data_IF_455146559353
#
_entry.id   IF_455146559353
#
_cell.length_a   1.000
_cell.length_b   1.000
_cell.length_c   1.000
_cell.angle_alpha   90.00
_cell.angle_beta   90.00
_cell.angle_gamma   90.00
#
_symmetry.space_group_name_H-M   'P 1'
#
loop_
_entity.id
_entity.type
_entity.pdbx_description
1 polymer ?
#
# COMPACT_ATOMS: atom_id res chain seq x y z
N UNK A 1 -20.56 -17.29 4.09
CA UNK A 1 -19.18 -16.77 3.39
C UNK A 1 -17.99 -16.55 3.83
N UNK A 2 -17.05 -17.20 3.61
CA UNK A 2 -15.34 -16.97 4.02
C UNK A 2 -15.23 -15.37 3.22
N UNK A 3 -14.23 -14.53 4.62
CA UNK A 3 -13.84 -13.12 4.14
C UNK A 3 -12.95 -13.10 2.58
N UNK A 4 -12.35 -13.88 2.60
CA UNK A 4 -12.24 -14.63 0.82
C UNK A 4 -12.58 -14.44 -0.43
N UNK A 5 -13.93 -15.22 -0.08
CA UNK A 5 -15.10 -14.98 -1.33
C UNK A 5 -15.66 -14.08 -1.00
N UNK A 6 -16.07 -13.47 -0.09
CA UNK A 6 -16.70 -12.07 -0.05
C UNK A 6 -15.69 -10.93 -0.83
N UNK A 7 -14.00 -10.72 -0.41
CA UNK A 7 -13.52 -9.94 -1.59
C UNK A 7 -13.21 -10.42 -2.66
N UNK A 8 -12.98 -11.51 -2.45
CA UNK A 8 -13.14 -12.12 -4.53
C UNK A 8 -14.47 -11.64 -5.46
N UNK A 9 -15.66 -11.93 -4.34
CA UNK A 9 -16.75 -11.26 -4.77
C UNK A 9 -16.64 -9.52 -5.72
N UNK A 10 -16.28 -9.11 -4.31
CA UNK A 10 -16.28 -7.30 -4.54
C UNK A 10 -14.92 -7.09 -5.89
N UNK A 11 -14.07 -7.84 -6.14
CA UNK A 11 -12.88 -7.64 -7.09
C UNK A 11 -13.65 -8.04 -8.39
N UNK A 12 -14.70 -8.90 -8.02
CA UNK A 12 -15.35 -9.52 -9.49
C UNK A 12 -16.15 -8.45 -9.84
N UNK A 13 -16.72 -7.23 -8.93
CA UNK A 13 -17.30 -6.40 -9.53
C UNK A 13 -18.67 -6.84 -8.79
N UNK A 14 -19.51 -8.51 -8.18
CA UNK A 14 -20.29 -8.40 -7.71
C UNK A 14 -21.54 -7.83 -6.39
N UNK A 15 -22.44 -7.81 -6.57
CA UNK A 15 -23.22 -7.30 -5.53
C UNK A 15 -22.83 -8.15 -4.12
N UNK A 16 -22.65 -7.17 -2.99
CA UNK A 16 -22.24 -7.96 -1.74
C UNK A 16 -23.23 -7.23 -0.40
N UNK A 17 -23.60 -8.20 0.43
CA UNK A 17 -24.21 -7.41 1.69
C UNK A 17 -23.77 -6.20 2.22
N UNK A 18 -22.69 -6.17 2.02
CA UNK A 18 -21.65 -5.01 2.86
C UNK A 18 -20.46 -4.50 2.10
N UNK A 19 -20.04 -3.78 2.50
CA UNK A 19 -18.86 -2.98 2.29
C UNK A 19 -17.55 -4.09 3.08
N UNK A 20 -16.92 -4.79 2.49
CA UNK A 20 -15.29 -4.79 3.21
C UNK A 20 -14.85 -3.98 3.80
N UNK A 21 -14.30 -4.04 5.25
CA UNK A 21 -13.48 -3.36 5.83
C UNK A 21 -12.15 -3.87 6.54
N UNK A 22 -10.87 -2.94 6.34
CA UNK A 22 -9.69 -3.09 6.87
C UNK A 22 -8.91 -2.10 6.89
N UNK A 23 -7.75 -1.87 7.96
CA UNK A 23 -6.80 -0.63 7.85
C UNK A 23 -5.60 -1.30 8.48
N UNK A 24 -4.70 -0.46 8.00
CA UNK A 24 -3.00 -0.66 8.16
C UNK A 24 -2.30 0.36 9.19
N UNK A 25 -2.24 0.25 10.25
CA UNK A 25 -0.94 1.19 10.98
C UNK A 25 0.19 0.06 11.26
N UNK A 26 1.33 0.67 11.18
CA UNK A 26 2.83 0.64 12.16
C UNK A 26 2.71 0.01 13.22
N UNK A 27 3.55 -1.01 13.67
CA UNK A 27 3.65 -1.89 14.89
C UNK A 27 5.25 -1.98 15.44
N UNK A 28 5.56 -0.66 15.74
CA UNK A 28 6.61 0.04 15.77
C UNK A 28 7.53 -1.29 16.88
N UNK A 29 7.16 -1.37 17.78
CA UNK A 29 7.14 -2.54 19.09
C UNK A 29 7.83 -3.93 18.75
N UNK A 30 7.45 -4.52 17.25
CA UNK A 30 7.58 -5.68 16.92
C UNK A 30 7.80 -6.01 15.80
N UNK A 31 8.07 -4.73 14.93
CA UNK A 31 8.45 -4.98 13.31
C UNK A 31 9.23 -5.54 13.00
N UNK A 32 10.59 -5.36 13.68
CA UNK A 32 12.20 -6.11 13.64
C UNK A 32 11.91 -7.56 13.93
N UNK A 33 10.89 -7.97 14.44
CA UNK A 33 10.66 -9.35 14.89
C UNK A 33 9.88 -10.00 14.00
N UNK A 34 9.87 -11.00 13.12
CA UNK A 34 9.25 -11.45 11.95
C UNK A 34 7.97 -12.74 12.89
N UNK A 35 8.67 -12.84 13.88
CA UNK A 35 7.38 -13.79 14.89
C UNK A 35 6.24 -13.31 15.28
N UNK A 36 6.86 -12.18 16.67
CA UNK A 36 6.43 -11.06 17.15
C UNK A 36 5.35 -9.26 16.31
N UNK A 37 5.72 -9.83 15.04
CA UNK A 37 5.19 -8.95 13.58
C UNK A 37 3.76 -9.29 13.70
N UNK A 38 4.14 -11.10 13.04
CA UNK A 38 3.01 -11.67 12.29
C UNK A 38 2.09 -12.06 13.14
N UNK A 39 2.41 -11.86 14.75
CA UNK A 39 1.65 -12.07 16.00
C UNK A 39 0.47 -11.75 16.26
N UNK A 40 1.01 -9.98 16.29
CA UNK A 40 0.56 -9.24 16.21
C UNK A 40 -0.31 -8.61 15.21
N UNK A 41 0.08 -8.23 13.89
CA UNK A 41 -0.91 -8.33 12.98
C UNK A 41 -1.93 -9.39 13.26
N UNK A 42 -1.48 -10.41 13.21
CA UNK A 42 -2.77 -11.26 13.15
C UNK A 42 -3.92 -11.24 14.55
N UNK A 43 -3.40 -10.99 15.58
CA UNK A 43 -4.15 -10.18 16.46
C UNK A 43 -5.18 -8.84 16.40
N UNK A 44 -4.49 -8.52 15.64
CA UNK A 44 -5.14 -6.79 15.30
C UNK A 44 -6.41 -7.18 14.35
N UNK A 45 -6.28 -8.61 13.12
CA UNK A 45 -7.14 -8.69 12.68
C UNK A 45 -8.38 -9.26 12.84
N UNK A 46 -8.07 -10.32 14.24
CA UNK A 46 -9.32 -10.61 14.44
C UNK A 46 -9.63 -9.47 16.04
N UNK A 47 -8.59 -8.83 16.53
CA UNK A 47 -10.03 -7.65 17.71
C UNK A 47 -10.64 -7.26 16.70
N UNK A 48 -10.52 -6.69 15.69
CA UNK A 48 -10.69 -6.09 14.93
C UNK A 48 -11.85 -5.89 13.78
N UNK A 49 -11.54 -7.63 13.54
CA UNK A 49 -12.37 -8.46 12.90
C UNK A 49 -12.22 -7.66 11.07
N UNK A 50 -11.00 -7.57 10.76
CA UNK A 50 -10.72 -6.82 9.62
C UNK A 50 -11.27 -8.38 8.34
N UNK A 51 -11.89 -7.75 7.34
CA UNK A 51 -11.74 -8.19 6.04
C UNK A 51 -10.75 -8.63 5.57
N UNK A 52 -9.31 -8.37 5.23
CA UNK A 52 -8.42 -8.51 4.69
C UNK A 52 -6.90 -7.90 5.30
N UNK A 53 -6.11 -8.25 5.11
CA UNK A 53 -4.99 -7.44 5.76
C UNK A 53 -3.67 -7.40 4.45
N UNK A 54 -3.00 -6.33 5.09
CA UNK A 54 -1.53 -5.59 4.34
C UNK A 54 -0.50 -6.42 5.11
N UNK A 55 0.31 -7.10 4.59
CA UNK A 55 1.43 -7.33 5.17
C UNK A 55 3.08 -6.27 4.44
N UNK A 56 3.39 -5.68 5.67
CA UNK A 56 5.40 -5.02 5.58
C UNK A 56 5.10 -4.58 6.76
N UNK A 57 6.44 -5.31 7.62
CA UNK A 57 6.95 -4.36 8.81
C UNK A 57 7.21 -3.60 9.23
N UNK A 58 7.90 -2.95 7.96
CA UNK A 58 8.37 -1.36 8.15
C UNK A 58 8.78 -0.57 6.62
N UNK A 59 8.52 0.59 6.60
CA UNK A 59 8.50 1.41 5.25
C UNK A 59 10.28 1.13 4.52
N UNK A 60 10.97 0.61 5.01
CA UNK A 60 12.53 0.96 4.94
C UNK A 60 12.99 -0.65 4.15
N UNK A 61 12.21 -1.50 4.79
CA UNK A 61 12.54 -2.83 4.48
C UNK A 61 13.34 -2.92 3.11
N UNK A 62 12.46 -2.45 2.05
CA UNK A 62 13.47 -2.41 0.63
C UNK A 62 14.74 -1.83 0.67
N UNK A 63 15.26 -0.85 1.52
CA UNK A 63 16.59 0.07 1.48
C UNK A 63 17.70 -0.81 2.68
N UNK A 64 17.39 -0.90 3.85
CA UNK A 64 17.53 -0.71 5.18
C UNK A 64 19.04 -1.71 4.86
N UNK A 65 19.11 -2.86 4.56
CA UNK A 65 20.26 -3.65 4.05
C UNK A 65 21.51 -3.03 3.23
N UNK A 66 21.07 -1.64 2.65
CA UNK A 66 22.06 -0.80 1.27
C UNK A 66 22.27 0.27 2.06
N UNK A 67 21.62 0.73 3.15
CA UNK A 67 22.24 2.00 3.66
C UNK A 67 23.12 2.00 5.07
N UNK A 68 23.96 3.45 5.56
CA UNK A 68 24.52 3.09 6.21
C UNK A 68 23.34 3.27 7.68
N UNK A 69 22.69 4.07 7.54
CA UNK A 69 22.25 4.40 9.14
C UNK A 69 20.62 4.93 8.70
N UNK A 70 19.93 3.89 9.32
CA UNK A 70 18.39 4.38 9.63
C UNK A 70 17.95 4.88 10.89
N UNK A 71 16.80 5.14 10.89
CA UNK A 71 16.19 6.17 12.28
C UNK A 71 15.12 5.79 12.31
N UNK A 72 14.48 4.43 13.07
CA UNK A 72 12.80 4.05 13.46
C UNK A 72 12.13 4.72 14.62
N UNK A 73 12.60 5.65 15.24
CA UNK A 73 12.12 6.38 15.84
C UNK A 73 10.80 7.36 16.04
N UNK A 74 11.01 7.87 14.60
CA UNK A 74 9.86 8.72 14.09
C UNK A 74 8.83 7.89 13.95
N UNK A 75 8.17 6.61 14.30
CA UNK A 75 7.13 6.28 13.96
C UNK A 75 6.44 6.03 15.37
N UNK A 76 7.57 5.86 16.29
CA UNK A 76 6.65 6.45 17.99
C UNK A 76 5.97 7.39 18.31
N UNK A 77 6.33 8.47 17.54
CA UNK A 77 5.65 9.79 17.05
C UNK A 77 4.78 10.10 16.16
N UNK A 78 3.94 9.25 15.67
CA UNK A 78 3.17 9.27 14.45
C UNK A 78 3.97 9.30 13.02
N UNK A 79 4.97 9.75 12.98
CA UNK A 79 5.87 9.83 11.26
C UNK A 79 6.22 8.20 11.11
N UNK A 80 7.12 8.52 10.60
CA UNK A 80 7.73 6.96 9.80
C UNK A 80 9.27 6.88 9.82
N UNK A 81 9.51 5.30 9.46
CA UNK A 81 11.32 5.41 9.72
C UNK A 81 11.67 6.47 8.66
N UNK A 82 12.89 6.24 8.56
CA UNK A 82 14.48 7.86 8.13
C UNK A 82 15.11 6.96 7.83
N UNK A 83 15.77 7.10 6.81
CA UNK A 83 17.35 6.91 6.22
C UNK A 83 17.79 8.16 6.64
N UNK A 84 19.00 7.74 7.94
CA UNK A 84 19.76 9.23 8.54
C UNK A 84 21.14 9.02 7.71
N UNK A 85 21.94 8.48 7.02
CA UNK A 85 22.98 7.71 6.12
C UNK A 85 22.94 7.31 5.40
N UNK A 86 23.56 7.51 4.29
CA UNK A 86 23.35 6.41 2.95
C UNK A 86 24.69 6.78 2.20
N UNK A 87 25.25 5.52 1.63
CA UNK A 87 26.44 6.20 0.64
C UNK A 87 26.23 6.72 -1.10
N UNK A 88 25.04 6.30 -1.11
CA UNK A 88 24.71 7.41 -2.45
C UNK A 88 24.32 8.75 -2.05
N UNK A 89 25.41 9.55 -2.46
CA UNK A 89 25.04 11.46 -2.15
C UNK A 89 25.05 11.48 -3.66
N UNK A 90 25.40 11.34 -4.78
CA UNK A 90 25.57 11.60 -5.71
C UNK A 90 25.16 10.73 -7.08
N UNK A 91 24.54 11.24 -8.09
CA UNK A 91 24.12 9.87 -8.92
C UNK A 91 25.26 8.62 -9.35
N UNK A 92 26.78 8.74 -9.20
CA UNK A 92 28.18 8.31 -9.69
C UNK A 92 28.11 6.86 -8.77
N UNK A 93 27.26 7.34 -7.20
CA UNK A 93 27.55 6.94 -6.14
C UNK A 93 26.67 5.79 -6.23
N UNK A 94 25.79 5.62 -6.99
CA UNK A 94 24.83 4.48 -7.58
C UNK A 94 25.71 2.66 -7.94
N UNK A 95 26.61 3.28 -8.80
CA UNK A 95 28.01 2.21 -9.01
C UNK A 95 28.32 0.99 -7.93
N UNK A 96 27.65 1.83 -6.23
CA UNK A 96 28.19 0.74 -5.28
C UNK A 96 27.36 -0.10 -5.00
N UNK A 97 25.94 0.25 -5.35
CA UNK A 97 24.76 -0.75 -5.37
C UNK A 97 25.34 -1.56 -5.89
N UNK A 98 25.20 -3.10 -5.08
CA UNK A 98 25.45 -4.75 -5.70
C UNK A 98 24.59 -4.79 -7.08
N UNK A 99 25.30 -5.42 -8.54
CA UNK A 99 24.58 -5.26 -9.90
C UNK A 99 23.36 -6.08 -9.44
N UNK A 100 23.07 -7.34 -8.84
CA UNK A 100 22.81 -8.45 -8.27
C UNK A 100 22.16 -8.73 -7.19
N UNK A 101 21.07 -7.71 -6.89
CA UNK A 101 20.45 -7.31 -6.04
C UNK A 101 18.99 -8.89 -5.78
N UNK A 102 19.27 -8.72 -4.59
CA UNK A 102 18.14 -9.94 -4.62
C UNK A 102 17.75 -10.68 -3.16
N UNK A 103 16.72 -11.50 -2.80
CA UNK A 103 15.94 -11.04 -2.22
C UNK A 103 16.28 -12.26 -0.69
N UNK A 104 17.74 -12.61 -0.38
CA UNK A 104 18.41 -12.99 0.62
C UNK A 104 19.16 -12.26 1.00
N UNK A 105 18.72 -11.09 1.18
CA UNK A 105 19.42 -9.85 2.34
C UNK A 105 18.56 -10.07 3.59
N UNK A 106 18.99 -9.56 4.53
CA UNK A 106 18.28 -9.86 6.09
C UNK A 106 16.88 -9.37 5.95
N UNK A 107 16.41 -8.01 5.82
CA UNK A 107 15.17 -7.33 5.55
C UNK A 107 14.30 -8.26 4.62
N UNK A 108 14.76 -8.59 3.69
CA UNK A 108 13.57 -9.33 2.59
C UNK A 108 13.31 -10.64 3.29
N UNK A 109 14.40 -11.42 3.63
CA UNK A 109 13.97 -12.79 4.77
C UNK A 109 13.18 -12.56 5.73
N UNK A 110 13.20 -11.68 6.25
CA UNK A 110 12.75 -11.12 7.82
C UNK A 110 10.80 -11.01 7.00
N UNK A 111 10.77 -10.35 6.14
CA UNK A 111 9.38 -10.08 5.37
C UNK A 111 8.84 -11.58 5.20
N UNK A 112 9.45 -12.07 4.25
CA UNK A 112 9.08 -13.85 3.39
C UNK A 112 9.03 -14.19 4.77
N UNK A 113 10.08 -14.26 5.76
CA UNK A 113 9.54 -15.30 6.93
C UNK A 113 8.28 -14.71 8.07
N UNK A 114 7.96 -13.51 7.81
CA UNK A 114 7.27 -13.05 8.79
C UNK A 114 5.75 -12.97 8.62
N UNK A 115 5.81 -13.20 6.47
CA UNK A 115 4.16 -13.66 5.62
C UNK A 115 4.25 -15.49 6.45
N UNK A 116 4.92 -16.32 6.12
CA UNK A 116 4.81 -16.95 6.48
C UNK A 116 3.53 -17.62 7.50
N UNK A 117 4.62 -17.03 8.97
CA UNK A 117 3.70 -16.76 9.89
C UNK A 117 2.65 -16.22 10.13
N UNK A 118 2.34 -15.14 9.43
CA UNK A 118 0.84 -14.70 9.46
C UNK A 118 0.12 -15.32 8.77
N UNK A 119 0.59 -16.22 7.30
CA UNK A 119 -0.63 -16.92 6.82
C UNK A 119 -0.95 -18.01 7.76
N UNK A 120 -0.04 -18.72 8.23
CA UNK A 120 -0.25 -19.66 9.01
C UNK A 120 -1.58 -19.55 9.79
N UNK A 121 -1.22 -18.39 10.61
CA UNK A 121 -2.46 -17.39 11.43
C UNK A 121 -3.78 -17.83 11.35
N UNK A 122 -4.08 -16.49 10.46
CA UNK A 122 -5.15 -16.22 9.41
C UNK A 122 -5.47 -17.54 8.52
N UNK A 123 -5.18 -18.48 8.07
CA UNK A 123 -5.14 -19.81 7.30
C UNK A 123 -6.00 -19.24 5.81
N UNK A 124 -7.28 -20.14 6.08
CA UNK A 124 -8.10 -19.63 4.65
C UNK A 124 -9.15 -18.82 4.88
N UNK A 125 -8.88 -17.95 5.96
CA UNK A 125 -10.36 -17.06 6.48
C UNK A 125 -10.03 -15.83 6.12
N UNK A 126 -8.46 -14.88 6.20
CA UNK A 126 -8.20 -13.47 5.39
C UNK A 126 -7.42 -13.04 4.73
N UNK A 127 -7.39 -13.02 3.47
CA UNK A 127 -6.76 -12.84 2.49
C UNK A 127 -5.48 -11.56 2.92
N UNK A 128 -4.16 -12.26 2.53
CA UNK A 128 -3.14 -10.83 3.02
C UNK A 128 -2.62 -10.87 1.60
N UNK A 129 -2.61 -9.46 1.82
CA UNK A 129 -1.37 -8.96 0.62
C UNK A 129 -0.23 -8.32 0.63
N UNK A 130 0.71 -8.16 -0.06
CA UNK A 130 2.58 -8.01 0.31
C UNK A 130 2.32 -6.52 -0.37
N UNK A 131 2.89 -5.94 0.96
CA UNK A 131 2.89 -4.40 0.08
C UNK A 131 4.84 -4.22 -0.42
N UNK A 132 4.75 -4.20 -1.85
CA UNK A 132 6.07 -3.63 -2.23
C UNK A 132 5.82 -2.13 -2.31
N UNK A 133 7.15 -1.47 -3.21
CA UNK A 133 7.41 -0.46 -3.42
C UNK A 133 7.69 -0.28 -4.76
N UNK A 134 7.43 0.97 -5.40
CA UNK A 134 7.98 1.61 -6.87
C UNK A 134 9.55 1.71 -6.77
N UNK A 135 10.00 1.10 -7.89
CA UNK A 135 11.94 1.32 -8.38
C UNK A 135 11.66 2.86 -7.83
N UNK A 136 11.08 3.70 -8.47
CA UNK A 136 11.47 5.11 -8.36
C UNK A 136 11.17 5.75 -6.52
N UNK A 137 10.66 5.05 -6.00
CA UNK A 137 10.49 5.13 -4.47
C UNK A 137 11.47 4.47 -3.68
N UNK A 138 11.66 3.43 -4.24
CA UNK A 138 12.74 3.01 -3.50
C UNK A 138 14.45 3.49 -3.97
N UNK A 139 14.62 4.37 -5.05
CA UNK A 139 15.71 4.73 -5.19
C UNK A 139 15.68 6.06 -4.33
N UNK A 140 14.29 6.85 -4.41
CA UNK A 140 13.98 8.40 -3.57
C UNK A 140 14.72 7.36 -1.83
N UNK A 141 14.50 6.91 -1.46
CA UNK A 141 14.26 6.60 0.20
C UNK A 141 16.23 6.07 -0.07
N UNK A 142 16.69 5.13 -0.87
CA UNK A 142 17.71 4.94 -0.99
C UNK A 142 19.07 6.24 -0.78
N UNK A 143 18.05 7.58 -1.75
CA UNK A 143 18.95 8.29 -1.82
C UNK A 143 19.04 9.51 -0.77
N UNK A 144 17.88 9.65 0.10
CA UNK A 144 17.36 10.70 1.33
C UNK A 144 16.73 11.47 0.71
N UNK A 145 15.72 11.02 -0.27
CA UNK A 145 14.56 12.04 -0.81
C UNK A 145 15.07 12.87 -2.38
N UNK A 146 16.61 12.59 -2.66
CA UNK A 146 16.91 12.90 -4.24
C UNK A 146 16.59 11.92 -4.94
N UNK A 147 15.83 11.39 -5.62
CA UNK A 147 15.42 10.85 -6.53
C UNK A 147 15.12 11.69 -7.53
N UNK A 148 14.60 12.77 -7.86
CA UNK A 148 14.25 13.70 -8.31
C UNK A 148 15.62 14.52 -9.39
N UNK A 149 16.28 14.81 -8.20
CA UNK A 149 17.80 15.17 -8.45
C UNK A 149 18.65 14.05 -9.15
N UNK A 150 18.52 13.05 -9.34
CA UNK A 150 19.11 11.55 -9.53
C UNK A 150 18.41 11.96 -11.15
N UNK A 151 17.78 11.63 -11.18
CA UNK A 151 17.23 11.56 -12.42
C UNK A 151 17.13 12.66 -13.42
N UNK A 152 17.13 13.70 -12.79
CA UNK A 152 17.47 15.30 -13.44
C UNK A 152 19.25 15.43 -14.02
N UNK A 153 19.72 14.46 -13.34
CA UNK A 153 21.26 14.50 -13.51
C UNK A 153 22.14 14.42 -14.82
N UNK A 154 21.23 13.60 -15.89
CA UNK A 154 22.16 13.67 -17.30
C UNK A 154 22.53 12.23 -17.40
N UNK A 155 22.67 11.60 -16.12
CA UNK A 155 23.36 10.03 -15.82
C UNK A 155 22.17 8.99 -15.97
N UNK A 156 21.37 8.93 -17.26
CA UNK A 156 20.30 8.50 -17.08
C UNK A 156 20.31 6.68 -17.79
N UNK A 157 21.64 6.41 -18.23
CA UNK A 157 22.08 4.89 -18.42
C UNK A 157 22.29 4.24 -16.78
N UNK A 158 22.95 5.25 -15.80
CA UNK A 158 23.30 4.61 -14.64
C UNK A 158 21.40 4.81 -13.67
N UNK A 159 20.94 5.90 -13.85
CA UNK A 159 19.42 5.74 -13.48
C UNK A 159 18.98 4.67 -13.70
N UNK A 160 18.79 4.01 -14.95
CA UNK A 160 18.01 2.66 -15.65
C UNK A 160 18.62 1.84 -15.65
N UNK A 161 19.96 1.38 -15.37
CA UNK A 161 20.64 0.38 -14.88
C UNK A 161 19.56 -0.12 -12.89
N UNK A 162 20.07 1.00 -12.39
CA UNK A 162 19.60 1.11 -11.03
C UNK A 162 18.34 0.53 -10.70
N UNK A 163 16.95 1.39 -11.55
CA UNK A 163 15.93 1.14 -11.40
C UNK A 163 15.41 -0.22 -11.96
N UNK A 164 16.74 -0.74 -13.04
CA UNK A 164 15.96 -1.88 -13.19
C UNK A 164 16.52 -3.25 -11.97
N UNK A 165 17.70 -2.93 -11.96
CA UNK A 165 18.38 -3.81 -10.34
C UNK A 165 17.16 -3.66 -9.46
N UNK A 166 16.71 -2.63 -8.67
CA UNK A 166 15.60 -2.57 -7.82
C UNK A 166 14.10 -3.36 -8.45
N UNK A 167 13.98 -3.39 -9.31
CA UNK A 167 12.66 -3.80 -9.62
C UNK A 167 12.98 -5.37 -9.85
N UNK A 168 14.18 -6.05 -10.76
CA UNK A 168 14.26 -6.84 -10.29
C UNK A 168 14.34 -8.11 -8.68
N UNK A 169 14.75 -7.14 -7.86
CA UNK A 169 14.62 -7.75 -6.69
C UNK A 169 12.92 -7.83 -5.93
N UNK A 170 11.86 -6.47 -6.52
CA UNK A 170 10.79 -6.73 -5.99
C UNK A 170 10.16 -7.43 -7.05
N UNK A 171 10.45 -7.82 -8.18
CA UNK A 171 9.94 -8.73 -8.80
C UNK A 171 9.93 -10.13 -7.92
N UNK A 172 11.38 -10.35 -7.97
CA UNK A 172 11.30 -11.60 -6.63
C UNK A 172 10.84 -11.67 -5.72
N UNK A 173 10.63 -10.97 -4.99
CA UNK A 173 9.85 -10.67 -3.44
C UNK A 173 8.38 -10.60 -3.81
N UNK A 174 7.96 -10.18 -4.77
CA UNK A 174 6.49 -10.36 -5.04
C UNK A 174 5.70 -11.83 -5.80
N UNK A 175 6.84 -12.67 -6.19
CA UNK A 175 6.94 -13.86 -7.04
C UNK A 175 6.94 -14.97 -5.61
N UNK A 176 7.80 -14.31 -4.69
CA UNK A 176 8.37 -15.70 -3.67
C UNK A 176 7.15 -15.15 -2.67
N UNK A 177 6.65 -14.00 -2.25
CA UNK A 177 5.48 -13.90 -1.72
C UNK A 177 4.41 -14.71 -2.26
N UNK A 178 3.81 -14.66 -3.55
CA UNK A 178 2.74 -15.53 -4.21
C UNK A 178 2.68 -16.70 -3.93
N UNK A 179 3.91 -17.22 -3.75
CA UNK A 179 4.71 -18.83 -4.05
C UNK A 179 4.08 -19.36 -2.90
N UNK A 180 4.27 -18.45 -1.43
CA UNK A 180 3.93 -18.57 -0.02
C UNK A 180 2.43 -18.42 0.33
N UNK A 181 1.51 -17.62 -0.66
CA UNK A 181 0.02 -17.93 -0.40
C UNK A 181 -0.23 -16.55 -0.22
N UNK A 182 0.50 -15.39 -0.48
CA UNK A 182 0.02 -13.86 -0.34
C UNK A 182 -1.22 -13.99 -1.69
N UNK A 183 -2.57 -13.16 -1.05
CA UNK A 183 -3.40 -12.93 -2.27
C UNK A 183 -3.02 -12.23 -3.38
N UNK A 184 -1.89 -11.40 -3.18
CA UNK A 184 -1.51 -10.37 -4.15
C UNK A 184 -0.52 -9.35 -3.44
N UNK A 185 -0.62 -8.12 -4.52
CA UNK A 185 0.44 -7.21 -4.14
C UNK A 185 -0.16 -6.00 -3.89
N UNK A 186 0.59 -5.36 -3.24
CA UNK A 186 -0.45 -3.46 -2.55
C UNK A 186 1.25 -2.90 -2.86
N UNK A 187 1.29 -2.57 -4.35
CA UNK A 187 2.20 -1.89 -4.65
C UNK A 187 2.17 -0.34 -4.70
N UNK A 188 3.12 0.23 -4.03
CA UNK A 188 3.01 1.82 -3.17
C UNK A 188 3.65 2.81 -4.09
N UNK A 189 3.45 3.70 -4.67
CA UNK A 189 4.57 4.84 -5.69
C UNK A 189 4.18 6.33 -5.08
N UNK A 190 5.29 6.72 -4.47
CA UNK A 190 5.18 8.08 -4.07
C UNK A 190 5.32 9.03 -5.03
N UNK A 191 5.58 8.50 -6.52
CA UNK A 191 6.16 9.45 -7.73
C UNK A 191 5.38 9.96 -8.73
N UNK A 192 4.01 8.85 -8.65
CA UNK A 192 3.04 8.97 -9.57
C UNK A 192 2.01 10.42 -9.34
N UNK A 193 3.02 11.47 -8.93
CA UNK A 193 2.41 12.74 -8.94
C UNK A 193 2.89 13.87 -9.65
N UNK A 194 2.10 15.40 -9.90
CA UNK A 194 2.57 16.21 -10.79
C UNK A 194 3.32 17.30 -9.66
N UNK A 195 3.50 17.24 -8.90
CA UNK A 195 4.02 18.06 -7.66
C UNK A 195 5.74 17.47 -7.12
N UNK A 196 5.97 16.43 -7.96
CA UNK A 196 7.60 15.86 -7.55
C UNK A 196 8.15 15.69 -8.78
N UNK A 197 7.32 15.35 -9.80
CA UNK A 197 8.01 14.23 -11.28
C UNK A 197 7.01 14.79 -12.53
N UNK A 198 7.70 15.51 -13.84
CA UNK A 198 6.57 15.79 -14.86
C UNK A 198 6.15 14.46 -15.13
N UNK A 199 5.05 14.06 -16.05
CA UNK A 199 4.29 13.27 -16.96
C UNK A 199 5.41 12.64 -17.64
N UNK A 200 6.48 13.26 -18.75
CA UNK A 200 7.35 12.55 -19.23
C UNK A 200 8.36 11.96 -18.68
N UNK A 201 8.91 12.31 -17.26
CA UNK A 201 9.78 11.95 -16.31
C UNK A 201 9.01 10.60 -15.59
N UNK A 202 8.03 10.21 -15.00
CA UNK A 202 7.08 8.87 -14.97
C UNK A 202 7.12 8.08 -15.99
N UNK A 203 6.94 8.80 -16.70
CA UNK A 203 6.73 7.81 -18.18
C UNK A 203 8.23 7.11 -18.12
N UNK A 204 9.01 8.10 -18.03
CA UNK A 204 10.53 7.40 -18.56
C UNK A 204 10.89 6.60 -17.35
N UNK A 205 10.77 7.18 -16.03
CA UNK A 205 11.55 6.72 -14.66
C UNK A 205 10.20 6.16 -14.03
N UNK A 206 9.24 6.29 -14.01
CA UNK A 206 8.32 5.42 -12.64
C UNK A 206 7.65 4.51 -13.40
N UNK A 207 6.82 4.28 -14.53
CA UNK A 207 5.41 3.43 -15.03
C UNK A 207 6.32 2.47 -16.06
N UNK A 208 7.63 2.42 -16.94
CA UNK A 208 7.88 1.24 -17.09
C UNK A 208 8.41 -0.02 -16.06
N UNK A 209 9.13 0.27 -15.04
CA UNK A 209 9.22 -0.54 -14.00
C UNK A 209 7.93 -0.59 -13.07
N UNK A 210 7.45 -0.01 -12.87
CA UNK A 210 6.10 -0.53 -12.17
C UNK A 210 5.26 -1.54 -12.77
N UNK A 211 4.82 -1.19 -13.94
CA UNK A 211 4.07 -2.44 -14.94
C UNK A 211 5.60 -4.18 -15.18
N UNK A 212 6.19 -3.82 -14.76
CA UNK A 212 7.18 -5.09 -14.43
C UNK A 212 7.02 -5.81 -13.09
N UNK A 213 6.57 -5.08 -12.29
CA UNK A 213 6.34 -5.75 -10.80
C UNK A 213 4.83 -6.48 -10.98
N UNK A 214 4.29 -5.57 -11.45
CA UNK A 214 3.01 -5.51 -11.78
C UNK A 214 2.22 -6.59 -13.12
N UNK A 215 2.75 -7.00 -13.58
CA UNK A 215 3.30 -8.32 -14.72
C UNK A 215 3.69 -9.71 -13.68
N UNK A 216 4.43 -9.81 -12.82
CA UNK A 216 5.09 -10.71 -11.88
C UNK A 216 3.90 -10.45 -11.27
N UNK A 217 3.55 -10.02 -10.59
CA UNK A 217 1.86 -10.06 -9.41
C UNK A 217 0.94 -10.38 -10.37
N UNK A 218 0.38 -10.81 -11.71
CA UNK A 218 -0.33 -11.58 -12.21
C UNK A 218 -0.82 -12.54 -11.87
N UNK A 219 -0.28 -14.00 -11.27
CA UNK A 219 -0.69 -14.94 -10.31
C UNK A 219 -1.76 -14.84 -9.16
N UNK A 220 -1.40 -13.40 -8.99
CA UNK A 220 -2.46 -12.63 -7.47
C UNK A 220 -3.48 -12.44 -8.23
N UNK A 221 -4.37 -12.65 -7.22
CA UNK A 221 -5.91 -12.33 -7.13
C UNK A 221 -6.50 -10.62 -6.66
N UNK A 222 -5.57 -10.65 -6.15
CA UNK A 222 -5.96 -8.96 -5.25
C UNK A 222 -4.79 -8.19 -5.65
N UNK A 223 -4.42 -7.57 -6.33
CA UNK A 223 -3.51 -6.66 -6.64
C UNK A 223 -3.95 -5.28 -6.84
N UNK A 224 -3.50 -4.38 -6.11
CA UNK A 224 -3.53 -3.16 -5.93
C UNK A 224 -2.44 -2.29 -5.97
N UNK A 225 -2.72 -1.46 -6.22
CA UNK A 225 -2.17 0.15 -6.77
C UNK A 225 -2.27 1.37 -5.69
N UNK A 226 -1.28 1.39 -4.64
CA UNK A 226 -1.26 3.17 -4.01
C UNK A 226 -0.50 4.40 -5.06
N UNK A 227 -1.33 5.49 -5.12
CA UNK A 227 -1.29 6.38 -5.53
C UNK A 227 -0.58 7.08 -4.18
N UNK A 228 0.24 7.48 -3.82
CA UNK A 228 0.67 8.55 -2.82
C UNK A 228 0.71 9.80 -2.72
N UNK A 229 0.10 10.32 -1.81
CA UNK A 229 0.44 12.15 -2.19
C UNK A 229 -1.13 12.55 -2.86
N UNK A 230 -0.20 14.05 -3.00
CA UNK A 230 -1.47 15.15 -3.81
C UNK A 230 -1.38 15.24 -5.02
N UNK A 231 -2.13 15.73 -6.33
CA UNK A 231 -2.06 15.95 -7.25
C UNK A 231 -1.25 15.16 -8.28
N UNK A 232 -2.23 13.36 -8.36
CA UNK A 232 -2.20 12.31 -8.67
C UNK A 232 -2.04 12.14 -10.46
N UNK A 233 -1.18 11.38 -11.25
CA UNK A 233 -1.10 11.21 -12.46
C UNK A 233 -2.39 10.19 -13.00
N UNK A 234 -3.85 10.77 -12.29
CA UNK A 234 -4.35 9.45 -12.25
C UNK A 234 -4.56 8.93 -14.01
N UNK A 235 -4.38 9.69 -15.06
CA UNK A 235 -4.67 9.22 -16.44
C UNK A 235 -3.77 8.31 -17.04
N UNK A 236 -2.42 8.50 -16.64
CA UNK A 236 -1.51 7.21 -16.43
C UNK A 236 -1.37 6.18 -16.16
N UNK A 237 -2.30 5.95 -15.11
CA UNK A 237 -2.51 4.76 -14.30
C UNK A 237 -3.43 4.38 -14.07
N UNK A 238 -4.54 4.79 -14.74
CA UNK A 238 -6.33 3.82 -14.90
C UNK A 238 -6.26 2.92 -15.74
N UNK A 239 -4.96 2.40 -16.39
CA UNK A 239 -5.26 0.89 -17.23
C UNK A 239 -4.04 0.88 -16.71
N UNK A 240 -3.93 0.09 -15.91
CA UNK A 240 -2.98 -0.50 -15.16
C UNK A 240 -3.59 -1.88 -14.79
N UNK A 241 -2.43 -2.82 -15.03
CA UNK A 241 -3.17 -4.40 -15.39
C UNK A 241 -3.33 -4.33 -13.14
N UNK A 242 -4.05 -4.03 -12.45
CA UNK A 242 -4.70 -3.91 -11.04
C UNK A 242 -6.25 -4.04 -10.84
N UNK A 243 -6.19 -5.08 -9.81
CA UNK A 243 -7.82 -4.91 -9.23
C UNK A 243 -8.21 -3.87 -8.67
N UNK A 244 -7.55 -2.88 -7.68
CA UNK A 244 -7.97 -2.35 -6.46
C UNK A 244 -7.09 -1.39 -6.80
N UNK A 245 -7.65 0.41 -6.63
CA UNK A 245 -6.53 1.37 -6.52
C UNK A 245 -7.17 1.87 -5.33
N UNK A 246 -5.92 2.16 -4.83
CA UNK A 246 -5.73 3.29 -3.38
C UNK A 246 -5.13 4.57 -3.73
N UNK A 247 -5.66 6.15 -3.18
CA UNK A 247 -5.02 6.85 -3.06
C UNK A 247 -5.51 7.69 -1.94
N UNK A 248 -5.38 8.83 -1.87
CA UNK A 248 -5.78 9.93 -0.92
C UNK A 248 -6.73 10.70 -1.21
N UNK A 249 -7.69 9.91 -1.26
CA UNK A 249 -9.64 10.24 -1.70
C UNK A 249 -9.74 11.74 -1.02
N UNK A 250 -9.52 12.41 -0.03
CA UNK A 250 -10.13 13.46 0.16
C UNK A 250 -8.83 14.55 0.67
N UNK A 251 -7.59 14.38 0.55
CA UNK A 251 -6.56 14.94 0.40
C UNK A 251 -5.90 15.21 -0.97
N UNK A 252 -6.49 14.73 -2.15
CA UNK A 252 -6.15 14.72 -3.54
C UNK A 252 -7.13 14.44 -4.41
N UNK A 253 -6.61 14.91 -6.07
CA UNK A 253 -7.95 14.79 -7.01
C UNK A 253 -7.30 13.34 -7.49
N UNK A 254 -7.80 12.68 -8.31
CA UNK A 254 -9.21 12.42 -8.72
C UNK A 254 -9.98 12.32 -7.37
N UNK A 255 -11.65 12.89 -7.22
CA UNK A 255 -12.54 12.92 -6.20
C UNK A 255 -13.06 11.32 -6.73
N UNK A 256 -13.42 10.82 -5.40
CA UNK A 256 -14.19 9.30 -5.32
C UNK A 256 -15.21 9.18 -6.49
N UNK A 257 -15.73 10.10 -6.68
CA UNK A 257 -16.91 9.94 -8.22
C UNK A 257 -16.09 9.71 -9.35
N UNK A 258 -15.24 10.64 -9.12
CA UNK A 258 -14.36 10.35 -11.15
C UNK A 258 -13.81 9.08 -11.10
N UNK A 259 -12.64 8.60 -9.81
CA UNK A 259 -12.35 7.21 -10.25
C UNK A 259 -13.27 5.91 -10.39
N UNK A 260 -14.58 6.10 -9.66
CA UNK A 260 -15.18 5.29 -9.92
C UNK A 260 -15.79 5.45 -11.25
N UNK A 261 -16.02 6.68 -11.90
CA UNK A 261 -16.90 6.77 -13.26
C UNK A 261 -15.87 6.36 -14.50
N UNK A 262 -14.72 6.48 -14.25
CA UNK A 262 -13.57 7.12 -15.47
C UNK A 262 -12.62 5.84 -15.32
N UNK A 263 -13.04 4.77 -14.26
CA UNK A 263 -11.59 3.48 -14.38
C UNK A 263 -12.83 2.36 -13.92
N UNK A 264 -12.31 1.10 -13.94
CA UNK A 264 -12.81 -0.49 -13.30
C UNK A 264 -12.45 -0.84 -12.39
N UNK A 265 -11.78 -0.16 -11.69
CA UNK A 265 -11.08 -0.32 -10.72
C UNK A 265 -11.88 -0.43 -9.66
N UNK A 266 -11.83 -1.48 -8.46
CA UNK A 266 -12.12 -1.61 -7.29
C UNK A 266 -11.15 -0.55 -6.56
N UNK A 267 -12.34 0.40 -5.57
CA UNK A 267 -11.84 1.48 -4.94
C UNK A 267 -11.48 1.17 -3.35
N UNK A 268 -10.33 1.24 -3.33
CA UNK A 268 -10.09 1.36 -1.75
C UNK A 268 -9.68 2.59 -1.12
N UNK A 269 -10.94 2.77 -0.32
CA UNK A 269 -10.78 4.30 -0.06
C UNK A 269 -11.28 4.44 1.18
N UNK A 270 -11.39 5.49 2.43
CA UNK A 270 -12.32 5.64 3.49
C UNK A 270 -11.72 6.84 4.34
N UNK A 271 -11.71 6.97 5.49
CA UNK A 271 -11.41 8.21 6.04
C UNK A 271 -10.22 8.65 5.31
N UNK A 272 -9.67 10.14 5.92
CA UNK A 272 -8.47 10.50 5.89
C UNK A 272 -7.84 10.51 7.13
N UNK A 273 -6.59 9.69 6.81
CA UNK A 273 -5.35 9.94 7.62
C UNK A 273 -5.16 10.42 8.92
N UNK A 274 -5.38 11.82 8.73
CA UNK A 274 -5.79 12.53 9.81
C UNK A 274 -6.84 12.75 10.79
N UNK A 275 -7.78 12.10 10.50
CA UNK A 275 -9.08 11.36 11.06
C UNK A 275 -8.41 10.93 12.40
N UNK A 276 -7.85 10.03 12.28
CA UNK A 276 -7.09 9.27 13.37
C UNK A 276 -6.32 10.03 14.23
N UNK A 277 -5.96 11.08 14.15
CA UNK A 277 -5.23 11.53 14.47
C UNK A 277 -6.32 12.16 15.73
N UNK A 278 -7.16 13.14 15.64
CA UNK A 278 -8.03 14.15 15.77
C UNK A 278 -9.59 13.84 16.16
N UNK A 279 -9.79 12.26 15.70
CA UNK A 279 -10.67 11.58 16.10
C UNK A 279 -12.66 12.41 15.98
N UNK A 280 -12.46 13.49 14.41
CA UNK A 280 -13.44 14.13 14.58
C UNK A 280 -14.73 13.23 14.02
N UNK A 281 -15.98 12.92 14.38
CA UNK A 281 -16.93 11.95 14.37
C UNK A 281 -17.32 12.55 13.15
N UNK A 282 -18.17 14.04 13.21
CA UNK A 282 -18.50 14.50 11.89
C UNK A 282 -18.11 14.39 10.35
N UNK A 283 -16.17 14.83 10.57
CA UNK A 283 -15.57 14.27 9.38
C UNK A 283 -15.75 13.17 8.71
N UNK A 284 -15.45 12.19 10.14
CA UNK A 284 -15.62 10.87 9.40
C UNK A 284 -16.98 10.39 9.26
N UNK A 285 -18.38 10.01 10.02
CA UNK A 285 -19.39 10.06 9.30
C UNK A 285 -19.33 10.70 7.80
N UNK A 286 -19.29 12.18 7.48
CA UNK A 286 -19.65 12.96 6.01
C UNK A 286 -18.11 12.01 5.34
N UNK A 287 -17.74 12.04 5.49
CA UNK A 287 -16.35 11.27 4.46
C UNK A 287 -17.00 9.77 4.07
N UNK A 288 -17.76 8.99 4.85
CA UNK A 288 -17.85 7.54 4.85
C UNK A 288 -19.10 7.65 3.90
N UNK A 289 -20.26 9.05 4.28
CA UNK A 289 -21.55 9.16 3.38
C UNK A 289 -21.17 8.97 1.95
N UNK A 290 -20.17 10.48 1.90
CA UNK A 290 -19.85 10.76 0.43
C UNK A 290 -19.27 9.57 -0.39
N UNK A 291 -18.38 8.85 0.45
CA UNK A 291 -17.79 7.50 -0.76
C UNK A 291 -19.25 6.35 -0.92
N UNK A 292 -20.30 6.41 -0.40
CA UNK A 292 -21.53 5.70 -0.24
C UNK A 292 -21.94 6.53 -1.94
N UNK A 293 -22.37 7.37 -1.61
CA UNK A 293 -22.79 8.35 -2.35
C UNK A 293 -22.77 8.58 -3.38
N UNK A 294 -21.27 8.21 -3.62
CA UNK A 294 -20.43 8.10 -4.88
C UNK A 294 -20.65 6.22 -5.53
N UNK A 295 -20.30 6.02 -4.68
CA UNK A 295 -19.88 4.46 -5.24
C UNK A 295 -21.22 3.71 -4.91
N UNK A 296 -22.82 3.71 -4.37
CA UNK A 296 -23.81 3.32 -3.68
C UNK A 296 -23.17 2.14 -3.14
N UNK A 297 -22.05 1.62 -2.49
CA UNK A 297 -21.24 0.34 -2.20
C UNK A 297 -21.07 -0.25 -2.78
N UNK A 298 -20.86 -0.64 -3.79
CA UNK A 298 -20.05 -1.26 -5.30
C UNK A 298 -18.87 -0.73 -5.41
N UNK A 299 -17.90 -1.93 -6.14
CA UNK A 299 -16.64 -1.91 -6.14
C UNK A 299 -15.79 -1.09 -4.91
N UNK A 300 -16.26 -1.21 -3.85
CA UNK A 300 -15.66 -0.56 -2.69
C UNK A 300 -15.14 -1.59 -1.60
N UNK A 301 -14.15 -1.69 -1.30
CA UNK A 301 -13.19 -1.73 -0.02
C UNK A 301 -13.07 -0.90 0.75
N UNK A 302 -13.33 -0.67 2.17
CA UNK A 302 -13.59 0.56 3.05
C UNK A 302 -11.77 0.63 3.56
N UNK A 303 -11.26 1.82 3.65
CA UNK A 303 -10.25 1.51 4.17
C UNK A 303 -9.03 3.15 4.72
N UNK A 304 -8.70 3.01 6.11
CA UNK A 304 -8.32 4.72 5.75
C UNK A 304 -6.77 4.98 4.27
N UNK A 305 -7.46 6.63 3.58
CA UNK A 305 -6.82 6.54 2.40
C UNK A 305 -5.34 6.37 2.27
N UNK A 306 -4.46 5.93 3.55
CA UNK A 306 -3.12 5.42 3.85
C UNK A 306 -2.87 5.03 5.16
N UNK A 307 -1.46 4.22 5.31
CA UNK A 307 -1.48 3.80 6.46
C UNK A 307 -1.72 5.07 8.03
N UNK A 308 -2.74 4.20 8.64
CA UNK A 308 -2.97 4.95 10.28
C UNK A 308 -1.48 5.53 10.72
N UNK A 309 -2.00 6.07 11.92
CA UNK A 309 -0.50 6.38 13.04
C UNK A 309 -0.75 4.81 13.57
N UNK A 310 0.28 5.18 14.18
CA UNK A 310 0.53 3.85 15.17
C UNK A 310 -0.08 3.46 16.34
N UNK A 311 -0.39 4.92 17.01
CA UNK A 311 -1.24 5.21 18.19
C UNK A 311 -2.11 5.78 18.45
N UNK A 312 -3.60 5.17 17.91
CA UNK A 312 -4.51 5.62 17.68
C UNK A 312 -5.48 5.23 18.96
N UNK A 313 -6.89 6.20 19.14
CA UNK A 313 -8.11 5.82 19.84
C UNK A 313 -8.28 4.46 19.61
N UNK A 314 -8.62 3.13 20.16
CA UNK A 314 -8.97 2.03 19.70
C UNK A 314 -10.71 2.09 19.13
N UNK A 315 -11.73 3.37 20.08
CA UNK A 315 -13.01 3.75 20.32
C UNK A 315 -13.12 4.10 18.22
N UNK A 316 -12.37 4.81 18.17
CA UNK A 316 -12.11 5.15 16.07
C UNK A 316 -12.65 3.84 15.33
N UNK A 317 -12.29 2.77 15.46
CA UNK A 317 -12.56 1.98 14.69
C UNK A 317 -13.39 1.26 14.93
N UNK A 318 -13.89 1.42 15.86
CA UNK A 318 -15.53 0.56 16.17
C UNK A 318 -16.33 1.72 15.63
N UNK A 319 -16.20 3.29 16.18
CA UNK A 319 -17.18 4.04 15.82
C UNK A 319 -17.17 4.22 14.24
N UNK A 320 -15.99 3.90 13.14
CA UNK A 320 -15.65 3.82 11.63
C UNK A 320 -16.67 2.94 11.36
N UNK A 321 -16.99 1.31 12.11
CA UNK A 321 -17.43 0.32 11.70
C UNK A 321 -18.94 0.21 11.97
N UNK A 322 -19.38 0.93 13.26
CA UNK A 322 -21.01 1.46 13.47
C UNK A 322 -21.44 2.02 11.97
N UNK A 323 -20.76 3.51 11.83
CA UNK A 323 -21.61 4.52 10.92
C UNK A 323 -21.05 3.89 9.10
N UNK A 324 -20.72 2.94 8.97
CA UNK A 324 -20.24 2.33 7.82
C UNK A 324 -21.37 1.48 8.19
N UNK A 325 -21.62 0.64 8.92
CA UNK A 325 -22.92 -0.43 9.34
C UNK A 325 -24.41 0.27 9.04
N UNK A 326 -24.34 1.57 9.43
CA UNK A 326 -25.73 2.51 9.22
C UNK A 326 -25.75 2.97 7.82
N UNK A 327 -24.82 2.86 7.50
CA UNK A 327 -24.23 3.50 5.75
C UNK A 327 -25.14 2.29 4.86
N UNK A 328 -24.29 0.99 5.26
CA UNK A 328 -24.78 -0.14 4.35
C UNK A 328 -26.43 -0.39 4.30
N UNK A 329 -26.72 0.07 5.47
CA UNK A 329 -28.49 -0.51 5.90
C UNK A 329 -29.03 0.60 4.51
N UNK A 330 -28.76 2.15 4.93
CA UNK A 330 -29.02 3.50 4.13
C UNK A 330 -29.11 3.44 2.87
N UNK A 331 -28.00 2.38 2.22
CA UNK A 331 -27.62 2.16 1.01
C UNK A 331 -28.38 1.00 0.46
N UNK A 332 -29.09 0.02 1.04
CA UNK A 332 -29.77 -1.19 0.56
C UNK A 332 -28.55 -2.34 0.45
N UNK A 333 -27.18 -2.32 0.86
CA UNK A 333 -26.45 -3.31 0.55
C UNK A 333 -26.67 -4.34 1.09
N UNK A 334 -27.40 -4.53 2.10
CA UNK A 334 -28.39 -6.12 2.14
C UNK A 334 -29.86 -6.44 1.25
N UNK A 335 -29.48 -6.77 0.47
CA UNK A 335 -30.93 -7.81 -0.55
C UNK A 335 -31.49 -8.42 0.80
N UNK A 336 -32.54 -7.82 0.35
CA UNK A 336 -33.92 -8.61 1.55
C UNK A 336 -33.65 -10.22 1.20
N UNK A 337 -33.43 -11.33 2.11
CA UNK A 337 -33.45 -12.26 1.63
C UNK A 337 -35.22 -12.81 1.35
#
# INVERSE_FOLDING_TARGET
MSKIELIKKVINKEVTDYVPFSFKSHLPEVDHDPVKYAQALAEKVHQYDLDYAGHSSNGLFTVEDYVDEVDHSPVYKGGVSIVVKTPYNQPADLKKLPHDLDISTPSYQRELKSLTYLLDRLGDQVPVTVISFSPLTILDKLTKGRAVEFIRSGENELIHQTLENLTNVQVQYVQAALDLGAAGVYLASQFVRYDRVTKEEYLEFGKPYDLKILEAAKAGWFNSFHAHGTDIMFDLIKDYPIQVFNWHAFESLPSVEEVFKYSDFVLNCGVDRFSFNDFNRNLIRNQIYQIYKATKGQRLLFSPSCGTNSFFDPELIYYIKEVKAETDRIFNLRTEA
#
